data_IF_654878523880
#
_entry.id   IF_654878523880
#
_cell.length_a   1.000
_cell.length_b   1.000
_cell.length_c   1.000
_cell.angle_alpha   90.00
_cell.angle_beta   90.00
_cell.angle_gamma   90.00
#
_symmetry.space_group_name_H-M   'P 1'
#
loop_
_entity.id
_entity.type
_entity.pdbx_description
1 polymer ?
#
# COMPACT_ATOMS: atom_id res chain seq x y z
N UNK A 1 14.39 -2.52 -15.52
CA UNK A 1 15.20 -3.06 -14.61
C UNK A 1 16.50 -2.18 -14.89
N UNK A 2 17.48 -2.33 -13.85
CA UNK A 2 18.70 -1.30 -14.13
C UNK A 2 20.01 -2.47 -14.40
N UNK A 3 20.89 -2.24 -14.92
CA UNK A 3 22.09 -2.65 -15.50
C UNK A 3 23.38 -1.80 -14.84
N UNK A 4 23.34 -1.63 -13.54
CA UNK A 4 24.43 -1.35 -12.45
C UNK A 4 26.00 -1.37 -13.60
N UNK A 5 27.06 -0.08 -13.34
CA UNK A 5 28.34 0.03 -14.31
C UNK A 5 28.32 0.04 -15.78
N UNK A 6 26.62 -0.35 -16.38
CA UNK A 6 26.74 0.11 -17.68
C UNK A 6 27.37 1.70 -17.82
N UNK A 7 27.40 2.98 -17.43
CA UNK A 7 27.99 3.76 -18.01
C UNK A 7 29.58 3.82 -17.78
N UNK A 8 30.35 2.84 -17.22
CA UNK A 8 31.55 2.99 -16.93
C UNK A 8 31.81 1.12 -17.53
N UNK A 9 31.43 0.88 -18.17
CA UNK A 9 31.19 -0.09 -19.04
C UNK A 9 31.26 -1.60 -18.69
N UNK A 10 30.91 -2.67 -19.64
CA UNK A 10 31.15 -3.76 -18.90
C UNK A 10 32.54 -4.70 -19.11
N UNK A 11 33.39 -4.66 -19.32
CA UNK A 11 34.46 -6.03 -19.32
C UNK A 11 34.12 -7.50 -19.69
N UNK A 12 35.29 -8.33 -19.96
CA UNK A 12 35.19 -9.82 -19.22
C UNK A 12 34.69 -10.28 -18.24
N UNK A 13 33.41 -11.17 -18.29
CA UNK A 13 32.62 -11.10 -16.90
C UNK A 13 30.70 -11.02 -17.07
N UNK A 14 30.32 -11.92 -16.04
CA UNK A 14 28.82 -11.78 -16.40
C UNK A 14 28.76 -10.18 -15.44
N UNK A 15 27.26 -9.93 -15.94
CA UNK A 15 26.61 -8.90 -15.06
C UNK A 15 24.95 -9.19 -14.29
N UNK A 16 25.09 -8.01 -13.35
CA UNK A 16 23.61 -8.50 -12.84
C UNK A 16 22.59 -7.74 -13.43
N UNK A 17 21.50 -7.84 -13.59
CA UNK A 17 20.51 -6.84 -13.89
C UNK A 17 19.52 -6.74 -12.71
N UNK A 18 19.58 -5.43 -11.96
CA UNK A 18 18.74 -5.55 -10.74
C UNK A 18 16.87 -5.14 -11.35
N UNK A 19 16.05 -5.32 -10.58
CA UNK A 19 15.02 -4.74 -10.45
C UNK A 19 15.13 -3.56 -9.79
N UNK A 20 14.16 -2.79 -10.67
CA UNK A 20 14.13 -1.06 -10.49
C UNK A 20 12.96 -1.26 -9.26
N UNK A 21 11.81 -1.74 -9.45
CA UNK A 21 10.64 -1.67 -8.32
C UNK A 21 11.28 -2.12 -7.16
N UNK A 22 12.60 -3.10 -6.93
CA UNK A 22 12.77 -3.63 -5.60
C UNK A 22 13.28 -2.53 -5.71
N UNK A 23 14.67 -1.95 -6.33
CA UNK A 23 16.10 -1.49 -5.77
C UNK A 23 15.83 0.00 -5.38
N UNK A 24 14.06 0.65 -5.69
CA UNK A 24 14.30 2.19 -5.53
C UNK A 24 12.66 2.24 -4.63
N UNK A 25 11.89 1.17 -4.74
CA UNK A 25 10.72 1.37 -3.66
C UNK A 25 10.85 0.34 -2.96
N UNK A 26 11.30 -0.90 -2.76
CA UNK A 26 10.87 -1.73 -1.83
C UNK A 26 12.65 -2.20 -0.48
N UNK A 27 13.76 -1.75 -1.02
CA UNK A 27 14.76 -1.75 -0.55
C UNK A 27 15.16 -0.56 0.24
N UNK A 28 15.36 -0.89 1.68
CA UNK A 28 15.85 -0.33 2.83
C UNK A 28 17.09 0.02 2.72
N UNK A 29 17.57 1.25 1.85
CA UNK A 29 18.48 1.61 1.15
C UNK A 29 19.98 2.16 3.02
N UNK A 30 19.45 1.75 4.32
CA UNK A 30 20.19 1.91 5.62
C UNK A 30 21.05 1.07 5.79
N UNK A 31 19.94 -0.03 5.98
CA UNK A 31 20.43 -1.56 6.98
C UNK A 31 20.46 -2.37 5.67
N UNK A 32 20.18 -2.11 4.40
CA UNK A 32 20.63 -2.94 3.15
C UNK A 32 19.98 -4.61 3.24
N UNK A 33 18.15 -4.45 3.42
CA UNK A 33 17.68 -5.30 3.12
C UNK A 33 16.14 -5.20 2.51
N UNK A 34 15.97 -6.18 2.43
CA UNK A 34 13.86 -5.83 1.40
C UNK A 34 13.25 -4.95 2.91
N UNK A 35 12.19 -4.24 2.43
CA UNK A 35 11.18 -3.65 3.43
C UNK A 35 9.83 -5.00 4.04
N UNK A 36 9.92 -5.81 3.79
CA UNK A 36 9.59 -7.07 4.25
C UNK A 36 10.21 -7.52 5.71
N UNK A 37 11.45 -6.40 5.68
CA UNK A 37 11.89 -6.86 6.83
C UNK A 37 11.57 -6.14 7.77
N UNK A 38 11.56 -4.63 7.78
CA UNK A 38 11.04 -3.83 8.42
C UNK A 38 9.71 -4.37 9.05
N UNK A 39 8.82 -4.67 8.51
CA UNK A 39 7.68 -5.39 8.74
C UNK A 39 7.38 -6.35 10.22
N UNK A 40 8.84 -7.28 9.38
CA UNK A 40 9.32 -8.66 10.65
C UNK A 40 9.77 -7.63 11.95
N UNK A 41 10.74 -6.37 11.80
CA UNK A 41 10.77 -6.30 12.94
C UNK A 41 9.86 -5.38 13.80
N UNK A 42 8.97 -4.90 13.17
CA UNK A 42 7.71 -4.37 14.11
C UNK A 42 6.88 -5.07 14.76
N UNK A 43 6.36 -6.75 13.62
CA UNK A 43 6.12 -7.62 14.54
C UNK A 43 6.58 -8.29 15.32
N UNK A 44 7.77 -8.17 15.63
CA UNK A 44 8.98 -8.88 16.70
C UNK A 44 8.98 -7.94 18.08
N UNK A 45 8.97 -6.73 17.54
CA UNK A 45 9.05 -5.51 18.37
C UNK A 45 8.35 -5.44 19.39
N UNK A 46 6.57 -5.00 18.86
CA UNK A 46 5.39 -4.85 19.31
C UNK A 46 4.44 -6.50 19.44
N UNK A 47 5.28 -7.69 19.52
CA UNK A 47 4.79 -8.87 19.66
C UNK A 47 3.38 -9.27 18.74
N UNK A 48 3.25 -8.71 17.46
CA UNK A 48 2.32 -8.60 16.27
C UNK A 48 2.00 -10.35 16.13
N UNK A 49 1.71 -11.15 16.37
CA UNK A 49 1.62 -12.68 16.31
C UNK A 49 1.32 -12.53 14.46
N UNK A 50 1.53 -13.79 14.36
CA UNK A 50 1.07 -14.24 12.43
C UNK A 50 -0.47 -14.92 12.64
N UNK A 51 -1.12 -15.31 13.80
CA UNK A 51 -2.52 -15.25 13.91
C UNK A 51 -3.06 -13.39 13.85
N UNK A 52 -2.30 -13.12 14.46
CA UNK A 52 -3.10 -11.45 14.21
C UNK A 52 -3.44 -10.71 12.60
N UNK A 53 -1.89 -11.00 12.67
CA UNK A 53 -1.33 -10.35 10.74
C UNK A 53 -2.82 -11.52 9.78
N UNK A 54 -2.66 -12.75 10.22
CA UNK A 54 -4.15 -13.31 9.42
C UNK A 54 -5.43 -13.04 9.10
N UNK A 55 -5.72 -12.47 10.55
CA UNK A 55 -6.87 -12.44 11.11
C UNK A 55 -7.27 -10.97 10.84
N UNK A 56 -6.60 -10.39 10.59
CA UNK A 56 -6.57 -8.87 9.88
C UNK A 56 -6.64 -9.03 8.50
N UNK A 57 -5.88 -9.70 7.87
CA UNK A 57 -6.25 -9.79 6.49
C UNK A 57 -7.08 -10.31 6.56
N UNK A 58 -7.61 -11.06 6.60
CA UNK A 58 -9.27 -11.95 6.32
C UNK A 58 -10.18 -11.37 6.76
N UNK A 59 -9.98 -10.61 7.79
CA UNK A 59 -11.04 -9.29 8.04
C UNK A 59 -10.91 -8.41 7.21
N UNK A 60 -9.68 -7.68 6.08
CA UNK A 60 -9.81 -6.67 5.29
C UNK A 60 -10.51 -7.76 4.23
N UNK A 61 -10.03 -8.25 3.72
CA UNK A 61 -10.51 -9.41 2.25
C UNK A 61 -11.86 -9.38 2.28
N UNK A 62 -12.63 -9.83 3.42
CA UNK A 62 -14.10 -9.98 3.68
C UNK A 62 -14.88 -8.73 3.64
N UNK A 63 -14.30 -7.40 4.12
CA UNK A 63 -14.99 -6.57 4.00
C UNK A 63 -15.14 -5.72 2.96
N UNK A 64 -13.74 -5.75 1.97
CA UNK A 64 -13.09 -4.97 0.86
C UNK A 64 -14.51 -6.31 0.15
N UNK A 65 -14.94 -7.58 -0.27
CA UNK A 65 -15.46 -8.24 -1.40
C UNK A 65 -17.01 -7.75 -0.71
N UNK A 66 -17.96 -7.45 0.56
CA UNK A 66 -18.75 -7.10 1.21
C UNK A 66 -18.85 -6.09 0.44
N UNK A 67 -18.27 -5.23 0.44
CA UNK A 67 -18.47 -3.75 0.26
C UNK A 67 -18.80 -3.56 -1.55
N UNK A 68 -18.15 -4.40 -1.57
CA UNK A 68 -18.24 -4.25 -3.51
C UNK A 68 -19.24 -4.91 -3.75
N UNK A 69 -19.11 -6.31 -3.43
CA UNK A 69 -20.98 -6.94 -3.59
C UNK A 69 -22.17 -6.32 -3.35
N UNK A 70 -22.44 -5.18 -2.49
CA UNK A 70 -23.38 -4.62 -1.74
C UNK A 70 -23.36 -3.35 -2.53
N UNK A 71 -22.58 -3.19 -3.47
CA UNK A 71 -22.40 -1.80 -4.55
C UNK A 71 -21.38 -0.72 -3.81
N UNK A 72 -21.22 -0.07 -2.93
CA UNK A 72 -20.68 0.78 -2.27
C UNK A 72 -20.01 1.62 -3.18
N UNK A 73 -18.98 1.07 -3.52
CA UNK A 73 -18.40 1.58 -5.05
C UNK A 73 -18.68 1.71 -6.31
N UNK A 74 -19.83 1.84 -6.20
CA UNK A 74 -20.34 1.81 -7.35
C UNK A 74 -20.05 3.25 -8.02
N UNK A 75 -20.57 3.86 -7.51
CA UNK A 75 -20.41 5.45 -7.69
C UNK A 75 -18.73 6.43 -8.01
N UNK A 76 -17.93 5.38 -7.33
CA UNK A 76 -16.76 5.47 -7.60
C UNK A 76 -15.58 4.88 -9.21
N UNK A 77 -16.56 4.11 -9.01
CA UNK A 77 -16.17 3.17 -10.38
C UNK A 77 -16.34 4.17 -11.67
N UNK A 78 -15.24 4.08 -12.60
CA UNK A 78 -15.50 4.63 -14.18
C UNK A 78 -15.29 3.11 -14.56
N UNK A 79 -16.40 2.65 -15.25
CA UNK A 79 -16.18 1.48 -16.50
C UNK A 79 -15.17 1.80 -17.51
N UNK A 80 -13.97 1.30 -17.91
CA UNK A 80 -12.79 0.89 -18.77
C UNK A 80 -13.31 -0.15 -19.76
N UNK A 81 -13.54 0.56 -21.56
CA UNK A 81 -14.09 -0.40 -22.09
C UNK A 81 -12.57 -0.60 -22.79
N UNK A 82 -11.99 -1.91 -22.86
CA UNK A 82 -10.65 -2.35 -23.52
C UNK A 82 -11.12 -3.52 -24.71
N UNK A 83 -10.38 -2.73 -25.60
CA UNK A 83 -10.89 -3.37 -26.88
C UNK A 83 -9.75 -4.39 -27.09
N UNK A 84 -10.70 -5.55 -27.91
CA UNK A 84 -10.15 -6.81 -28.23
C UNK A 84 -9.41 -7.05 -29.48
N UNK A 85 -8.64 -7.57 -29.93
CA UNK A 85 -8.20 -8.20 -31.45
C UNK A 85 -9.12 -8.91 -31.57
N UNK A 86 -10.09 -9.59 -31.04
CA UNK A 86 -10.81 -10.56 -31.69
C UNK A 86 -12.21 -10.21 -30.63
N UNK A 87 -13.49 -10.34 -30.99
CA UNK A 87 -14.88 -10.27 -30.49
C UNK A 87 -15.14 -9.21 -29.76
N UNK A 88 -15.79 -8.72 -29.04
CA UNK A 88 -16.60 -8.15 -28.63
C UNK A 88 -15.30 -7.10 -27.45
N UNK A 89 -15.70 -5.66 -27.19
CA UNK A 89 -14.39 -5.25 -25.91
C UNK A 89 -15.24 -5.57 -24.73
N UNK A 90 -13.98 -6.00 -23.94
CA UNK A 90 -14.23 -6.15 -22.52
C UNK A 90 -14.36 -5.07 -21.85
N UNK A 91 -15.67 -4.91 -20.54
CA UNK A 91 -15.38 -3.76 -19.80
C UNK A 91 -15.09 -4.13 -18.45
N UNK A 92 -13.91 -3.41 -18.19
CA UNK A 92 -13.18 -2.88 -16.89
C UNK A 92 -13.83 -2.24 -15.89
N UNK A 93 -14.79 -2.75 -14.79
CA UNK A 93 -15.18 -2.59 -14.09
C UNK A 93 -15.59 -2.71 -12.14
N UNK A 94 -14.89 -4.05 -12.07
CA UNK A 94 -14.47 -4.57 -11.34
C UNK A 94 -12.95 -4.62 -10.30
N UNK A 95 -12.47 -4.40 -9.20
CA UNK A 95 -11.49 -4.35 -9.02
C UNK A 95 -11.30 -5.86 -8.37
N UNK A 96 -10.13 -6.72 -9.23
CA UNK A 96 -9.48 -7.60 -9.32
C UNK A 96 -8.54 -8.34 -7.58
N UNK A 97 -8.21 -7.79 -7.01
CA UNK A 97 -7.52 -7.82 -5.41
C UNK A 97 -8.71 -8.40 -4.41
N UNK A 98 -9.65 -7.80 -4.86
CA UNK A 98 -10.29 -8.31 -3.16
C UNK A 98 -10.81 -10.07 -3.76
N UNK A 99 -10.34 -11.38 -2.95
CA UNK A 99 -10.51 -12.18 -2.96
C UNK A 99 -11.56 -12.66 -1.85
N UNK A 100 -12.80 -13.39 -2.47
CA UNK A 100 -13.54 -13.75 -1.97
C UNK A 100 -13.73 -14.87 -0.71
N UNK A 101 -12.35 -16.21 -1.63
CA UNK A 101 -12.15 -17.33 -0.68
C UNK A 101 -10.71 -16.89 0.44
N UNK A 102 -10.91 -15.79 0.30
CA UNK A 102 -9.68 -15.59 1.71
C UNK A 102 -10.12 -16.21 3.48
N UNK A 103 -9.69 -16.80 3.90
CA UNK A 103 -9.92 -16.94 5.08
C UNK A 103 -8.45 -17.30 6.25
N UNK A 104 -8.71 -17.39 7.48
CA UNK A 104 -7.55 -17.58 7.84
C UNK A 104 -6.70 -18.87 8.02
N UNK A 105 -7.25 -19.83 7.68
CA UNK A 105 -6.49 -21.32 7.49
C UNK A 105 -6.09 -21.46 6.33
N UNK A 106 -6.48 -20.67 5.22
CA UNK A 106 -5.84 -20.40 4.21
C UNK A 106 -4.84 -19.85 4.17
N UNK A 107 -4.37 -18.51 4.72
CA UNK A 107 -3.33 -18.06 5.15
C UNK A 107 -2.37 -18.02 5.75
N UNK A 108 -2.90 -18.95 7.14
CA UNK A 108 -1.82 -19.87 7.76
C UNK A 108 -0.85 -20.77 6.97
N UNK A 109 -1.10 -21.32 5.54
CA UNK A 109 -0.29 -22.17 5.23
C UNK A 109 0.51 -21.39 4.23
N UNK A 110 0.51 -19.96 4.26
CA UNK A 110 1.41 -19.55 3.52
C UNK A 110 2.45 -18.91 3.97
N UNK A 111 3.85 -19.08 3.09
CA UNK A 111 5.25 -19.63 3.89
C UNK A 111 5.76 -18.13 3.75
N UNK A 112 6.58 -17.34 5.06
CA UNK A 112 7.08 -15.67 4.52
C UNK A 112 8.60 -15.85 4.00
N UNK A 113 8.25 -15.00 2.87
CA UNK A 113 9.68 -15.12 2.14
C UNK A 113 10.72 -14.30 2.71
N UNK A 114 10.43 -13.17 3.48
CA UNK A 114 11.66 -12.54 3.83
C UNK A 114 12.77 -12.63 4.99
N UNK A 115 11.59 -13.87 6.26
CA UNK A 115 12.70 -14.08 7.23
C UNK A 115 12.74 -15.82 7.07
N UNK A 116 13.20 -16.64 7.40
CA UNK A 116 12.79 -17.79 8.15
C UNK A 116 12.03 -17.73 9.39
N UNK A 117 11.24 -18.72 9.18
CA UNK A 117 10.12 -18.67 10.66
C UNK A 117 9.51 -17.24 10.59
N UNK A 118 9.57 -16.13 9.86
CA UNK A 118 8.77 -14.72 9.66
C UNK A 118 7.21 -14.88 9.55
N UNK A 119 6.94 -13.96 10.05
CA UNK A 119 5.08 -14.01 9.83
C UNK A 119 4.53 -13.12 9.01
N UNK A 120 5.55 -12.13 8.23
CA UNK A 120 4.85 -11.78 7.22
C UNK A 120 4.93 -12.06 5.73
N UNK A 121 3.37 -12.77 5.02
CA UNK A 121 3.20 -13.71 3.66
C UNK A 121 2.94 -12.57 2.65
N UNK A 122 2.60 -12.90 1.40
CA UNK A 122 1.92 -12.66 0.41
C UNK A 122 0.42 -12.78 0.65
N UNK A 123 -0.55 -13.08 1.92
CA UNK A 123 -1.36 -13.09 2.10
C UNK A 123 -1.95 -11.96 3.16
N UNK A 124 -0.63 -11.12 3.72
CA UNK A 124 -1.06 -10.43 4.98
C UNK A 124 -0.52 -9.47 4.58
N UNK A 125 0.74 -9.06 3.31
CA UNK A 125 0.76 -8.03 3.09
C UNK A 125 0.58 -7.47 1.98
N UNK A 126 0.25 -5.96 1.58
CA UNK A 126 0.16 -5.01 0.40
C UNK A 126 0.23 -5.77 -0.76
N UNK A 127 -0.42 -5.80 -1.85
CA UNK A 127 0.01 -5.84 -3.20
C UNK A 127 0.44 -4.73 -3.52
N UNK A 128 0.89 -4.99 -4.69
CA UNK A 128 2.06 -4.59 -5.55
C UNK A 128 0.99 -3.96 -6.81
N UNK A 129 0.24 -2.61 -6.96
CA UNK A 129 -0.49 -2.16 -8.25
C UNK A 129 -0.23 -0.78 -8.46
N UNK A 130 0.10 -0.72 -10.27
CA UNK A 130 -0.02 0.37 -11.01
C UNK A 130 -1.34 1.38 -10.48
N UNK A 131 -1.19 2.50 -9.95
CA UNK A 131 -2.73 3.75 -9.53
C UNK A 131 -1.63 5.41 -9.80
N UNK A 132 -2.50 6.14 -10.30
CA UNK A 132 -2.55 7.43 -10.08
C UNK A 132 -3.99 7.91 -9.33
N UNK A 133 -3.47 9.20 -8.91
CA UNK A 133 -4.20 10.23 -7.97
C UNK A 133 -4.14 11.37 -8.12
N UNK A 134 -5.28 11.94 -8.38
CA UNK A 134 -5.21 13.89 -8.76
C UNK A 134 -6.35 14.28 -7.85
N UNK A 135 -5.57 14.93 -6.94
CA UNK A 135 -6.45 16.16 -6.45
C UNK A 135 -6.59 17.54 -6.43
N UNK A 136 -7.44 18.66 -6.41
CA UNK A 136 -7.96 19.75 -6.89
C UNK A 136 -7.95 20.53 -5.38
N UNK A 137 -6.82 21.20 -5.18
CA UNK A 137 -6.15 21.67 -4.00
C UNK A 137 -6.81 23.20 -4.15
N UNK A 138 -7.50 24.07 -2.97
CA UNK A 138 -7.75 24.94 -2.82
C UNK A 138 -7.74 26.23 -1.72
N UNK A 139 -7.72 27.70 -1.70
CA UNK A 139 -8.15 27.78 -0.28
C UNK A 139 -9.65 28.47 -0.22
N UNK A 140 -10.31 28.11 1.26
CA UNK A 140 -11.43 28.34 1.13
C UNK A 140 -11.97 29.37 -0.09
N UNK A 141 -11.52 30.95 0.36
CA UNK A 141 -11.68 32.26 -0.45
C UNK A 141 -12.24 31.56 -2.05
N UNK A 142 -10.89 30.94 -2.37
CA UNK A 142 -10.85 30.79 -3.57
C UNK A 142 -11.82 29.92 -4.37
N UNK A 143 -12.16 28.52 -3.32
CA UNK A 143 -13.54 27.36 -3.35
C UNK A 143 -14.88 28.60 -3.97
N UNK A 144 -15.03 29.32 -2.78
CA UNK A 144 -16.23 30.05 -2.73
C UNK A 144 -16.23 30.89 -3.77
N UNK A 145 -15.11 31.69 -4.10
CA UNK A 145 -15.61 32.57 -5.50
C UNK A 145 -15.46 31.95 -6.63
N UNK A 146 -15.00 30.39 -6.81
CA UNK A 146 -15.17 30.00 -7.97
C UNK A 146 -16.08 29.16 -7.91
N UNK A 147 -17.12 28.97 -7.06
CA UNK A 147 -18.34 28.15 -7.00
C UNK A 147 -18.10 26.39 -6.89
N UNK A 148 -16.87 25.99 -6.29
CA UNK A 148 -16.34 24.45 -6.61
C UNK A 148 -17.03 23.68 -5.26
N UNK A 149 -17.51 22.77 -5.64
CA UNK A 149 -18.06 21.54 -4.65
C UNK A 149 -16.53 21.44 -3.78
N UNK A 150 -16.97 21.62 -2.36
CA UNK A 150 -16.09 21.18 -1.57
C UNK A 150 -16.21 20.07 -1.19
N UNK A 151 -15.33 18.80 -1.55
CA UNK A 151 -15.46 17.31 -1.01
C UNK A 151 -14.79 17.16 0.78
N UNK A 152 -13.95 18.19 1.45
CA UNK A 152 -13.91 18.27 2.41
C UNK A 152 -12.64 19.22 2.70
N UNK A 153 -12.31 19.20 4.04
CA UNK A 153 -11.62 20.49 4.57
C UNK A 153 -10.10 19.62 4.96
N UNK A 154 -9.22 20.36 4.67
CA UNK A 154 -7.94 19.78 5.15
C UNK A 154 -7.54 20.72 6.79
N UNK A 155 -8.07 19.88 8.48
CA UNK A 155 -7.75 20.82 9.30
C UNK A 155 -6.12 20.64 10.06
N UNK A 156 -5.99 19.47 9.29
CA UNK A 156 -4.25 19.92 10.27
C UNK A 156 -3.22 18.73 8.86
N UNK A 157 -2.25 18.71 9.06
CA UNK A 157 -1.23 17.90 8.73
C UNK A 157 0.28 17.84 9.66
N UNK A 158 0.68 16.62 9.40
CA UNK A 158 2.67 16.46 10.16
C UNK A 158 3.03 15.26 9.40
N UNK A 159 4.39 15.81 9.43
CA UNK A 159 5.39 14.60 9.17
C UNK A 159 6.38 14.04 10.01
N UNK A 160 6.32 13.07 10.82
CA UNK A 160 7.29 12.31 11.13
C UNK A 160 8.60 11.55 10.84
N UNK A 161 9.40 11.58 11.12
CA UNK A 161 10.90 10.82 10.84
C UNK A 161 10.97 9.51 12.11
N UNK A 162 11.31 8.72 11.98
CA UNK A 162 11.18 7.22 12.73
C UNK A 162 12.91 6.36 12.17
N UNK A 163 12.80 6.10 12.87
CA UNK A 163 13.93 4.95 12.62
C UNK A 163 13.53 4.18 11.05
N UNK A 164 14.61 3.96 10.24
CA UNK A 164 14.40 3.22 9.24
C UNK A 164 13.98 1.76 9.61
N UNK A 165 14.82 0.88 10.15
CA UNK A 165 14.53 -0.49 10.24
C UNK A 165 13.30 -0.88 10.98
N UNK A 166 12.04 0.44 11.65
CA UNK A 166 10.96 0.37 12.05
C UNK A 166 9.80 1.32 10.92
N UNK A 167 10.32 1.60 9.95
CA UNK A 167 9.32 3.07 9.37
C UNK A 167 7.93 2.34 9.12
N UNK A 168 7.23 1.53 8.92
CA UNK A 168 5.77 1.16 9.09
C UNK A 168 5.26 1.79 10.71
N UNK A 169 6.06 2.22 11.52
CA UNK A 169 5.68 3.09 12.78
C UNK A 169 5.31 4.34 12.58
N UNK A 170 5.86 5.24 11.48
CA UNK A 170 5.72 6.60 11.39
C UNK A 170 4.52 7.45 11.26
N UNK A 171 3.27 6.42 10.49
CA UNK A 171 1.80 7.18 10.43
C UNK A 171 1.67 7.48 12.04
N UNK A 172 2.21 6.75 13.09
CA UNK A 172 1.57 6.82 14.55
C UNK A 172 1.80 8.34 14.99
N UNK A 173 3.47 8.58 14.57
CA UNK A 173 3.80 9.93 15.53
C UNK A 173 3.27 10.93 14.78
N UNK A 174 2.88 10.83 13.48
CA UNK A 174 2.34 11.98 12.30
C UNK A 174 1.65 11.88 12.70
N UNK A 175 0.24 11.18 12.99
CA UNK A 175 -1.08 11.05 13.01
C UNK A 175 -1.27 11.97 15.25
N UNK A 176 -0.83 11.55 15.75
CA UNK A 176 -0.24 12.02 17.17
C UNK A 176 -0.17 13.60 17.31
N UNK A 177 0.62 13.86 16.26
CA UNK A 177 1.11 15.29 15.72
C UNK A 177 -0.10 16.42 15.47
N UNK A 178 -0.39 15.63 14.65
CA UNK A 178 -1.81 16.21 13.27
C UNK A 178 -3.06 16.40 14.21
N UNK A 179 -3.67 14.91 15.39
CA UNK A 179 -4.46 15.38 16.29
C UNK A 179 -3.95 16.48 17.41
N UNK A 180 -3.08 16.35 17.96
CA UNK A 180 -2.94 17.47 18.64
C UNK A 180 -3.03 18.81 18.32
N UNK A 181 -2.34 19.00 17.11
CA UNK A 181 -2.73 20.38 16.78
C UNK A 181 -3.63 20.66 16.19
N UNK A 182 -4.71 19.87 15.56
CA UNK A 182 -6.11 19.95 15.43
C UNK A 182 -7.08 20.16 16.63
N UNK A 183 -6.53 19.59 17.54
CA UNK A 183 -7.22 20.03 18.98
C UNK A 183 -8.34 18.54 19.15
N UNK A 184 -8.18 17.55 18.70
CA UNK A 184 -8.46 16.05 18.20
C UNK A 184 -8.12 15.05 18.80
N UNK A 185 -9.07 13.99 19.00
CA UNK A 185 -9.08 12.99 19.72
C UNK A 185 -8.90 11.88 18.69
N UNK A 186 -8.49 10.87 18.74
CA UNK A 186 -8.45 9.71 17.80
C UNK A 186 -10.19 9.21 17.17
N UNK A 187 -10.77 9.25 18.21
CA UNK A 187 -12.22 9.30 18.19
C UNK A 187 -13.04 10.59 17.68
N UNK A 188 -12.76 11.72 17.00
CA UNK A 188 -13.27 12.29 16.37
C UNK A 188 -12.97 12.21 14.79
#
# INVERSE_FOLDING_TARGET
>A
YLLPRARTGLRLGHAQIEDSLIRDGLWDAFNDYHMGITAENLAERYSITREDQDAFAAASQNKAVTASASGRFRDEITPITIPQRRGDPVVFDTDEQPRADTTAEGLAKLKPPFRKDGTVTAGNASTINDGAALLVLASAAKAKTLGLPVLGWIRGYSSAGVDPAIMGIGPVSATQRTLKRAGWTIGD
#
